data_IF_485681076615
#
_entry.id   IF_485681076615
#
_cell.length_a   1.000
_cell.length_b   1.000
_cell.length_c   1.000
_cell.angle_alpha   90.00
_cell.angle_beta   90.00
_cell.angle_gamma   90.00
#
_symmetry.space_group_name_H-M   'P 1'
#
loop_
_entity.id
_entity.type
_entity.pdbx_description
1 polymer ?
#
# COMPACT_ATOMS: atom_id res chain seq x y z
N UNK A 1 26.87 -16.25 -19.61
CA UNK A 1 25.56 -16.37 -18.99
C UNK A 1 25.64 -16.20 -17.53
N UNK A 2 25.06 -15.15 -17.24
CA UNK A 2 25.15 -14.82 -15.64
C UNK A 2 23.60 -14.85 -15.48
N UNK A 3 23.78 -15.91 -14.04
CA UNK A 3 22.30 -16.89 -13.69
C UNK A 3 21.43 -16.41 -13.12
N UNK A 4 21.14 -15.10 -13.24
CA UNK A 4 20.14 -14.68 -12.20
C UNK A 4 19.62 -12.82 -12.84
N UNK A 5 18.73 -13.39 -13.66
CA UNK A 5 18.11 -12.20 -13.75
C UNK A 5 17.45 -10.77 -12.75
N UNK A 6 17.87 -9.95 -12.60
CA UNK A 6 17.15 -8.98 -11.97
C UNK A 6 15.45 -9.19 -11.73
N UNK A 7 14.88 -8.82 -10.76
CA UNK A 7 13.56 -8.60 -10.46
C UNK A 7 12.53 -7.98 -11.41
N UNK A 8 11.34 -7.91 -11.79
CA UNK A 8 10.58 -7.05 -12.77
C UNK A 8 10.83 -5.60 -12.26
N UNK A 9 10.46 -5.41 -10.73
CA UNK A 9 10.09 -4.40 -9.79
C UNK A 9 11.18 -3.70 -9.93
N UNK A 10 12.62 -4.05 -9.68
CA UNK A 10 13.73 -3.69 -9.82
C UNK A 10 14.10 -2.14 -11.28
N UNK A 11 14.01 -3.28 -12.24
CA UNK A 11 13.70 -2.62 -13.08
C UNK A 11 12.07 -1.23 -13.62
N UNK A 12 11.01 -1.41 -12.93
CA UNK A 12 10.29 -0.28 -12.85
C UNK A 12 10.51 0.72 -11.63
N UNK A 13 11.37 0.11 -10.46
CA UNK A 13 11.96 1.26 -9.62
C UNK A 13 12.81 1.70 -10.12
N UNK A 14 13.33 1.03 -11.42
CA UNK A 14 15.04 1.99 -11.76
C UNK A 14 14.36 3.13 -12.70
N UNK A 15 13.15 3.00 -13.66
CA UNK A 15 12.84 3.50 -14.26
C UNK A 15 12.22 4.77 -13.47
N UNK A 16 11.38 4.84 -12.02
CA UNK A 16 11.06 5.63 -11.50
C UNK A 16 11.69 6.43 -10.29
N UNK A 17 13.13 5.92 -10.63
CA UNK A 17 14.31 6.41 -9.73
C UNK A 17 14.22 5.81 -8.17
N UNK A 18 13.69 4.70 -7.88
CA UNK A 18 13.32 4.66 -6.62
C UNK A 18 14.71 3.39 -6.26
N UNK A 19 15.66 3.26 -7.17
CA UNK A 19 16.73 2.73 -6.73
C UNK A 19 17.25 3.05 -5.56
N UNK A 20 18.04 2.65 -4.76
CA UNK A 20 19.68 3.60 -3.81
C UNK A 20 20.67 3.34 -5.07
N UNK A 21 21.54 4.24 -5.00
CA UNK A 21 22.59 4.56 -6.03
C UNK A 21 23.58 2.80 -5.99
N UNK A 22 23.68 2.26 -4.87
CA UNK A 22 23.97 1.03 -5.29
C UNK A 22 23.61 -0.02 -6.32
N UNK A 23 22.48 -0.43 -5.68
CA UNK A 23 21.86 -1.47 -6.55
C UNK A 23 21.35 -0.77 -8.02
N UNK A 24 21.44 0.11 -8.40
CA UNK A 24 21.46 1.02 -9.54
C UNK A 24 22.43 0.83 -9.97
N UNK A 25 24.00 1.07 -9.67
CA UNK A 25 24.77 0.79 -10.50
C UNK A 25 25.06 -0.67 -10.72
N UNK A 26 24.64 -1.80 -9.95
CA UNK A 26 24.30 -3.09 -10.16
C UNK A 26 23.66 -3.48 -11.03
N UNK A 27 22.61 -2.42 -11.55
CA UNK A 27 21.54 -2.87 -12.58
C UNK A 27 21.68 -2.47 -13.64
N UNK A 28 22.88 -1.21 -13.61
CA UNK A 28 23.40 -1.05 -14.82
C UNK A 28 24.25 -1.83 -15.81
N UNK A 29 25.18 -2.46 -14.34
CA UNK A 29 26.12 -3.53 -15.11
C UNK A 29 25.64 -4.89 -15.76
N UNK A 30 24.45 -5.41 -14.92
CA UNK A 30 24.14 -6.06 -15.56
C UNK A 30 22.86 -5.92 -17.23
N UNK A 31 22.22 -4.60 -16.82
CA UNK A 31 21.52 -4.08 -18.60
C UNK A 31 22.95 -4.48 -19.72
N UNK A 32 24.23 -4.01 -19.21
CA UNK A 32 24.92 -3.97 -20.42
C UNK A 32 25.62 -5.62 -21.13
N UNK A 33 25.40 -6.49 -20.13
CA UNK A 33 25.83 -7.99 -20.51
C UNK A 33 24.32 -8.78 -20.50
N UNK A 34 22.89 -8.14 -20.44
CA UNK A 34 21.84 -9.19 -20.55
C UNK A 34 20.78 -8.39 -21.59
N UNK A 35 20.52 -8.85 -22.71
CA UNK A 35 20.07 -8.28 -23.97
C UNK A 35 18.10 -8.38 -23.60
N UNK A 36 18.10 -9.83 -22.77
CA UNK A 36 16.54 -9.46 -22.61
C UNK A 36 16.02 -8.84 -20.75
N UNK A 37 17.03 -8.19 -20.54
CA UNK A 37 16.45 -7.17 -19.27
C UNK A 37 16.54 -5.92 -20.16
N UNK A 38 17.29 -6.04 -21.23
CA UNK A 38 17.65 -4.21 -22.32
C UNK A 38 16.40 -4.25 -22.57
N UNK A 39 15.83 -5.27 -23.67
CA UNK A 39 14.53 -5.22 -24.07
C UNK A 39 13.20 -5.31 -23.51
N UNK A 40 13.28 -5.92 -22.26
CA UNK A 40 12.07 -5.32 -21.19
C UNK A 40 12.51 -3.87 -20.52
N UNK A 41 13.48 -3.52 -20.22
CA UNK A 41 14.01 -2.16 -20.27
C UNK A 41 13.03 -1.27 -21.26
N UNK A 42 13.20 -1.19 -22.94
CA UNK A 42 13.05 -0.70 -23.70
C UNK A 42 11.27 -0.76 -23.35
N UNK A 43 10.37 -2.08 -23.59
CA UNK A 43 9.22 -2.65 -23.63
C UNK A 43 8.64 -1.58 -22.29
N UNK A 44 9.04 -1.44 -21.31
CA UNK A 44 8.28 -0.97 -20.01
C UNK A 44 8.82 0.89 -20.09
N UNK A 45 9.91 1.17 -20.76
CA UNK A 45 9.58 2.44 -21.32
C UNK A 45 8.80 3.22 -22.13
N UNK A 46 8.64 2.60 -22.84
CA UNK A 46 7.69 2.33 -24.32
C UNK A 46 6.05 2.40 -23.87
N UNK A 47 5.80 1.82 -22.84
CA UNK A 47 4.58 1.71 -21.95
C UNK A 47 4.74 3.62 -21.00
N UNK A 48 5.41 3.52 -20.78
CA UNK A 48 5.32 4.84 -19.46
C UNK A 48 5.61 6.01 -20.56
N UNK A 49 5.75 6.52 -21.98
CA UNK A 49 6.11 7.52 -22.77
C UNK A 49 4.62 7.43 -22.90
N UNK A 50 3.90 6.24 -23.78
CA UNK A 50 2.55 5.82 -24.26
C UNK A 50 1.53 6.78 -22.77
N UNK A 51 1.71 6.29 -21.43
CA UNK A 51 0.41 7.20 -20.67
C UNK A 51 1.09 8.16 -20.29
N UNK A 52 2.39 8.78 -20.64
CA UNK A 52 2.85 10.61 -20.43
C UNK A 52 2.04 11.01 -21.57
N UNK A 53 2.02 10.49 -22.59
CA UNK A 53 1.57 11.04 -23.84
C UNK A 53 -0.39 11.34 -24.56
N UNK A 54 -0.71 10.48 -23.24
CA UNK A 54 -2.62 10.58 -22.94
C UNK A 54 -2.83 12.24 -22.99
N UNK A 55 -1.69 12.85 -21.92
CA UNK A 55 -2.07 14.27 -21.37
C UNK A 55 -2.55 14.46 -20.14
N UNK A 56 -1.89 15.25 -19.63
CA UNK A 56 -2.17 15.63 -18.22
C UNK A 56 -3.71 16.88 -18.18
N UNK A 57 -5.26 16.08 -17.83
CA UNK A 57 -6.10 16.36 -17.64
C UNK A 57 -5.89 17.93 -16.95
N UNK A 58 -5.78 19.58 -17.30
CA UNK A 58 -6.08 20.26 -16.63
C UNK A 58 -6.83 20.56 -15.25
N UNK A 59 -6.82 20.40 -14.49
CA UNK A 59 -8.05 20.41 -13.14
C UNK A 59 -7.90 22.03 -13.29
N UNK A 60 -9.55 22.16 -13.74
CA UNK A 60 -9.60 23.75 -13.91
C UNK A 60 -9.65 25.04 -12.80
N UNK A 61 -8.56 24.60 -11.52
CA UNK A 61 -8.36 25.47 -10.14
C UNK A 61 -7.38 24.81 -9.68
N UNK A 62 -6.41 25.82 -9.01
CA UNK A 62 -5.32 25.70 -8.54
C UNK A 62 -5.53 25.21 -7.09
N UNK A 63 -4.86 23.58 -6.62
CA UNK A 63 -4.63 22.78 -5.77
C UNK A 63 -2.96 23.23 -4.92
N UNK A 64 -2.16 24.16 -5.91
CA UNK A 64 -1.27 23.99 -5.11
C UNK A 64 -1.04 24.86 -3.79
N UNK A 65 -1.84 26.18 -4.10
CA UNK A 65 -1.74 27.11 -2.67
C UNK A 65 -2.03 26.02 -1.39
N UNK A 66 -3.21 24.84 -1.89
CA UNK A 66 -3.67 24.07 -0.43
C UNK A 66 -2.54 23.30 0.12
N UNK A 67 -2.11 22.27 -1.14
CA UNK A 67 -0.80 21.21 -0.82
C UNK A 67 0.27 21.90 -0.10
N UNK A 68 1.00 23.01 -0.65
CA UNK A 68 1.78 23.84 -0.13
C UNK A 68 1.21 24.05 1.41
N UNK A 69 0.17 24.42 1.93
CA UNK A 69 -0.10 24.91 2.92
C UNK A 69 -0.36 23.22 3.58
N UNK A 70 -0.82 22.33 3.03
CA UNK A 70 -0.95 21.21 4.14
C UNK A 70 0.51 20.73 3.81
N UNK A 71 1.46 20.12 3.20
CA UNK A 71 2.80 19.65 3.14
C UNK A 71 3.92 20.44 4.27
N UNK A 72 3.44 22.01 4.15
CA UNK A 72 4.28 22.89 5.32
C UNK A 72 3.78 22.65 6.71
N UNK A 73 2.59 22.28 6.60
CA UNK A 73 1.91 21.70 8.23
C UNK A 73 2.25 20.81 8.85
N UNK A 74 3.96 20.96 9.35
CA UNK A 74 4.10 19.75 10.42
C UNK A 74 3.14 19.91 11.42
N UNK A 75 2.67 18.56 12.18
CA UNK A 75 1.48 18.71 12.83
C UNK A 75 2.10 19.21 14.18
N UNK A 76 1.40 20.08 14.64
CA UNK A 76 2.34 20.65 15.85
C UNK A 76 1.81 19.41 17.21
N UNK A 77 3.05 19.12 17.81
CA UNK A 77 1.27 18.15 18.63
C UNK A 77 0.65 18.66 19.59
N UNK A 78 -0.36 18.72 19.44
CA UNK A 78 -1.82 19.13 19.66
C UNK A 78 -1.69 18.55 21.56
N UNK A 79 -1.12 19.28 22.40
CA UNK A 79 -1.17 19.57 23.72
C UNK A 79 -2.73 19.45 24.16
N UNK A 80 -2.98 18.60 24.70
CA UNK A 80 -4.84 18.60 25.19
C UNK A 80 -4.92 19.58 25.90
N UNK A 81 -5.73 20.21 25.25
CA UNK A 81 -6.67 21.76 26.03
C UNK A 81 -7.14 21.46 27.39
N UNK A 82 -7.28 20.65 28.19
CA UNK A 82 -7.99 20.28 29.11
C UNK A 82 -6.68 20.30 30.67
N UNK A 83 -7.18 21.43 31.32
CA UNK A 83 -6.43 20.83 32.65
C UNK A 83 -6.68 19.72 33.16
N UNK A 84 -4.69 19.45 33.49
CA UNK A 84 -4.66 17.82 34.13
C UNK A 84 -4.78 18.31 35.51
N UNK A 85 -5.93 17.55 36.12
CA UNK A 85 -6.14 17.80 37.64
C UNK A 85 -5.18 17.14 38.14
N UNK A 86 -4.50 16.14 37.84
CA UNK A 86 -3.41 14.95 38.69
C UNK A 86 -2.15 15.31 38.36
N UNK A 87 -1.78 16.41 38.82
CA UNK A 87 -0.20 16.99 38.25
C UNK A 87 0.58 16.48 39.61
N UNK A 88 0.13 15.15 40.29
CA UNK A 88 0.96 14.71 41.67
C UNK A 88 1.35 13.53 41.84
N UNK A 89 0.39 12.37 40.63
CA UNK A 89 0.76 11.53 40.14
C UNK A 89 2.14 10.98 39.53
N UNK A 90 2.58 10.55 40.33
CA UNK A 90 4.25 9.71 39.71
C UNK A 90 4.01 9.02 38.17
N UNK A 91 4.67 9.70 37.18
CA UNK A 91 4.44 8.92 35.61
C UNK A 91 4.66 7.28 36.15
N UNK A 92 5.84 6.80 36.91
CA UNK A 92 5.39 5.71 37.01
C UNK A 92 4.28 4.88 37.58
N UNK A 93 2.78 5.06 37.61
CA UNK A 93 1.97 4.45 37.75
C UNK A 93 1.13 4.23 36.50
N UNK A 94 1.03 5.55 35.89
CA UNK A 94 0.87 5.77 34.31
C UNK A 94 1.01 4.17 33.91
N UNK A 95 2.24 3.43 33.45
CA UNK A 95 2.71 2.67 32.55
C UNK A 95 2.69 1.10 33.08
N UNK A 96 2.06 1.24 34.18
CA UNK A 96 1.83 -0.17 35.15
C UNK A 96 0.49 -0.37 34.76
N UNK A 97 -0.63 0.69 35.25
CA UNK A 97 -1.69 0.62 35.08
C UNK A 97 -2.15 -0.19 33.18
N UNK A 98 -1.73 0.56 32.58
CA UNK A 98 -1.65 0.38 31.22
C UNK A 98 -1.43 -1.13 30.69
N UNK A 99 -0.23 -1.47 30.80
CA UNK A 99 -0.15 -2.98 30.57
C UNK A 99 -0.94 -3.72 31.68
N UNK A 100 -1.45 -3.79 32.59
CA UNK A 100 -2.08 -4.46 33.07
C UNK A 100 -3.82 -4.37 32.92
N UNK A 101 -4.21 -3.99 32.32
CA UNK A 101 -5.56 -3.50 31.37
C UNK A 101 -5.07 -4.19 30.10
N UNK A 102 -4.48 -4.05 29.60
CA UNK A 102 -3.86 -4.19 27.97
C UNK A 102 -4.06 -5.65 28.10
N UNK A 103 -3.22 -6.06 29.14
CA UNK A 103 -3.60 -8.03 29.08
C UNK A 103 -4.60 -8.30 29.59
N UNK A 104 -5.12 -7.83 30.50
CA UNK A 104 -6.78 -8.37 30.76
C UNK A 104 -7.75 -8.38 29.66
N UNK A 105 -7.65 -7.12 29.35
CA UNK A 105 -8.42 -6.92 27.94
C UNK A 105 -8.32 -8.15 26.62
N UNK A 106 -6.78 -8.09 26.50
CA UNK A 106 -6.53 -9.07 25.58
C UNK A 106 -6.81 -10.30 25.56
N UNK A 107 -6.55 -10.86 27.20
CA UNK A 107 -6.74 -12.24 27.55
C UNK A 107 -8.47 -12.57 27.54
N UNK A 108 -9.68 -11.72 28.01
CA UNK A 108 -10.73 -11.67 27.37
C UNK A 108 -11.44 -12.13 25.71
N UNK A 109 -10.61 -11.11 25.25
CA UNK A 109 -10.94 -11.64 23.49
C UNK A 109 -10.63 -12.59 23.29
N UNK A 110 -9.07 -13.53 23.29
CA UNK A 110 -8.65 -14.52 23.16
C UNK A 110 -9.29 -15.25 23.78
N UNK A 111 -10.04 -15.18 24.50
CA UNK A 111 -11.44 -16.38 25.32
C UNK A 111 -12.40 -16.49 24.22
N UNK A 112 -12.73 -15.39 24.27
CA UNK A 112 -14.32 -15.37 23.00
C UNK A 112 -13.80 -16.00 22.04
N UNK A 113 -12.71 -15.74 21.10
CA UNK A 113 -11.98 -16.66 20.04
C UNK A 113 -12.16 -17.78 20.22
N UNK A 114 -12.35 -18.89 21.06
CA UNK A 114 -12.75 -20.23 20.73
C UNK A 114 -14.13 -20.93 20.13
N UNK A 115 -15.10 -20.31 19.91
CA UNK A 115 -16.02 -20.87 18.88
C UNK A 115 -16.29 -19.65 18.15
N UNK A 116 -16.33 -19.53 17.42
CA UNK A 116 -16.75 -18.88 16.35
C UNK A 116 -16.14 -19.31 14.62
N UNK A 117 -16.82 -20.34 14.31
CA UNK A 117 -16.41 -21.15 12.46
C UNK A 117 -16.74 -19.32 11.70
N UNK A 118 -15.41 -19.05 12.18
CA UNK A 118 -15.09 -17.46 11.24
C UNK A 118 -14.95 -18.02 9.31
N UNK A 119 -16.51 -18.14 9.03
CA UNK A 119 -16.80 -17.84 7.76
C UNK A 119 -16.38 -16.39 7.10
N UNK A 120 -15.33 -15.97 7.08
CA UNK A 120 -14.86 -15.01 6.35
C UNK A 120 -15.61 -13.84 5.29
N UNK A 121 -16.33 -13.11 5.42
CA UNK A 121 -16.51 -12.73 3.98
C UNK A 121 -15.89 -12.21 2.89
N UNK A 122 -15.59 -12.88 1.92
CA UNK A 122 -14.51 -12.93 1.19
C UNK A 122 -14.94 -11.88 0.45
N UNK A 123 -13.50 -10.83 0.30
CA UNK A 123 -13.54 -9.22 -0.06
C UNK A 123 -13.94 -10.07 -1.65
N UNK A 124 -14.77 -9.61 -1.93
CA UNK A 124 -15.27 -9.89 -3.49
C UNK A 124 -14.91 -8.46 -3.88
N UNK A 125 -13.58 -8.05 -4.03
CA UNK A 125 -13.63 -6.60 -3.91
C UNK A 125 -12.79 -6.50 -5.76
N UNK A 126 -12.35 -7.06 -6.23
CA UNK A 126 -11.81 -8.00 -7.58
C UNK A 126 -12.79 -8.62 -8.25
N UNK A 127 -14.14 -8.49 -8.24
CA UNK A 127 -14.78 -9.56 -9.26
C UNK A 127 -14.60 -8.60 -10.60
N UNK A 128 -14.16 -10.24 -11.57
CA UNK A 128 -14.22 -9.34 -13.13
C UNK A 128 -14.56 -8.96 -13.75
N UNK A 129 -16.02 -8.04 -13.28
CA UNK A 129 -17.52 -7.65 -13.97
C UNK A 129 -16.62 -6.61 -15.22
N UNK A 130 -17.27 -6.63 -16.24
CA UNK A 130 -16.62 -6.37 -17.22
C UNK A 130 -17.80 -5.17 -16.95
N UNK A 131 -17.50 -4.36 -17.36
CA UNK A 131 -18.30 -3.09 -17.76
C UNK A 131 -19.60 -3.21 -18.34
N UNK A 132 -20.74 -3.59 -17.85
CA UNK A 132 -21.78 -3.99 -18.52
C UNK A 132 -22.87 -5.41 -18.05
N UNK A 133 -22.59 -5.85 -16.88
CA UNK A 133 -22.62 -6.93 -16.58
C UNK A 133 -23.77 -6.85 -15.59
N UNK A 134 -25.00 -6.70 -15.40
CA UNK A 134 -25.95 -6.66 -14.15
C UNK A 134 -26.48 -7.79 -13.16
N UNK A 135 -25.65 -8.66 -12.40
CA UNK A 135 -26.67 -9.39 -11.96
C UNK A 135 -27.81 -9.23 -11.39
N UNK A 136 -28.66 -9.36 -11.54
CA UNK A 136 -30.26 -9.53 -10.95
C UNK A 136 -30.17 -11.03 -10.10
N UNK A 137 -29.94 -10.63 -8.69
CA UNK A 137 -30.27 -11.56 -7.65
C UNK A 137 -29.30 -12.34 -7.42
N UNK A 138 -28.80 -12.90 -6.00
CA UNK A 138 -27.90 -13.36 -5.33
C UNK A 138 -27.85 -14.91 -5.51
N UNK A 139 -27.35 -15.59 -6.72
CA UNK A 139 -27.06 -17.17 -6.70
C UNK A 139 -25.98 -17.27 -7.06
N UNK A 140 -24.54 -17.84 -7.25
CA UNK A 140 -23.39 -17.98 -8.11
C UNK A 140 -23.38 -18.94 -9.17
N UNK A 141 -23.32 -18.34 -10.48
CA UNK A 141 -23.60 -18.85 -11.91
C UNK A 141 -21.81 -19.64 -11.63
N UNK A 142 -21.87 -21.03 -11.43
CA UNK A 142 -21.31 -21.94 -11.50
C UNK A 142 -21.22 -22.15 -12.84
N UNK A 143 -20.18 -21.88 -14.17
CA UNK A 143 -19.94 -22.25 -15.41
C UNK A 143 -19.75 -23.82 -15.34
N UNK A 144 -20.00 -24.79 -15.20
CA UNK A 144 -19.89 -26.76 -15.50
C UNK A 144 -19.08 -26.24 -17.07
N UNK A 145 -17.96 -26.38 -17.05
CA UNK A 145 -17.45 -26.79 -18.27
C UNK A 145 -17.60 -28.30 -18.66
N UNK A 146 -18.22 -28.39 -19.35
CA UNK A 146 -17.62 -29.79 -19.99
C UNK A 146 -17.87 -30.23 -21.57
N UNK A 147 -16.43 -30.47 -22.12
CA UNK A 147 -16.59 -31.44 -23.17
C UNK A 147 -14.90 -31.50 -23.40
#
# INVERSE_FOLDING_TARGET
>A
MNTDCPRSADLSAYLDGELPAPARAALETHLRGCGVCDEHLVALTGLRRGVTALGQETVGFDLAPRLRQRLGATPAPALPWWPRPWGWLPLSFAATATVVIGVFLGSQLVRTTGTTDSSAPAMALFDPIPPGGICLSARPCHLQGKS
#
